data_IF_519174522640
#
_entry.id   IF_519174522640
#
_cell.length_a   1.000
_cell.length_b   1.000
_cell.length_c   1.000
_cell.angle_alpha   90.00
_cell.angle_beta   90.00
_cell.angle_gamma   90.00
#
_symmetry.space_group_name_H-M   'P 1'
#
loop_
_entity.id
_entity.type
_entity.pdbx_description
1 polymer ?
#
# COMPACT_ATOMS: atom_id res chain seq x y z
N UNK A 1 5.83 -27.36 -39.64
CA UNK A 1 5.55 -28.65 -38.47
C UNK A 1 4.20 -28.69 -37.45
N UNK A 2 3.47 -27.82 -37.25
CA UNK A 2 2.60 -27.27 -36.32
C UNK A 2 1.43 -28.31 -36.59
N UNK A 3 1.01 -29.11 -37.75
CA UNK A 3 0.18 -29.92 -38.12
C UNK A 3 0.28 -31.37 -38.31
N UNK A 4 1.82 -31.75 -38.23
CA UNK A 4 1.88 -33.07 -38.90
C UNK A 4 2.77 -33.64 -38.24
N UNK A 5 3.69 -33.42 -36.73
CA UNK A 5 3.98 -34.17 -35.88
C UNK A 5 3.69 -33.89 -34.29
N UNK A 6 2.51 -33.71 -34.06
CA UNK A 6 1.98 -32.93 -32.43
C UNK A 6 2.12 -34.75 -31.29
N UNK A 7 2.63 -35.38 -31.95
CA UNK A 7 2.77 -36.78 -31.55
C UNK A 7 4.02 -36.90 -31.05
N UNK A 8 5.48 -36.18 -31.40
CA UNK A 8 6.41 -36.51 -30.47
C UNK A 8 6.65 -35.45 -29.62
N UNK A 9 5.95 -34.60 -29.00
CA UNK A 9 6.32 -33.72 -27.58
C UNK A 9 5.41 -35.08 -26.48
N UNK A 10 4.72 -35.94 -26.90
CA UNK A 10 4.08 -36.48 -25.71
C UNK A 10 2.32 -35.66 -25.71
N UNK A 11 1.44 -36.75 -25.27
CA UNK A 11 0.22 -36.16 -25.11
C UNK A 11 -0.09 -35.45 -24.04
N UNK A 12 0.46 -35.84 -23.15
CA UNK A 12 -0.01 -34.94 -21.87
C UNK A 12 0.64 -33.40 -22.39
N UNK A 13 2.04 -33.39 -23.07
CA UNK A 13 2.47 -31.79 -23.18
C UNK A 13 1.54 -30.92 -24.21
N UNK A 14 1.16 -32.09 -25.18
CA UNK A 14 -0.43 -31.71 -26.30
C UNK A 14 -1.34 -30.91 -25.62
N UNK A 15 -1.68 -31.57 -23.97
CA UNK A 15 -2.85 -30.91 -23.77
C UNK A 15 -2.79 -29.66 -22.32
N UNK A 16 -1.47 -29.85 -22.09
CA UNK A 16 -0.82 -28.61 -21.08
C UNK A 16 -0.94 -27.32 -22.11
N UNK A 17 -0.01 -27.62 -23.19
CA UNK A 17 0.09 -26.54 -24.04
C UNK A 17 -1.41 -25.94 -24.58
N UNK A 18 -2.17 -26.94 -25.00
CA UNK A 18 -3.55 -26.31 -25.41
C UNK A 18 -4.30 -25.48 -24.26
N UNK A 19 -4.42 -26.23 -23.18
CA UNK A 19 -5.13 -25.45 -21.69
C UNK A 19 -4.12 -24.20 -21.29
N UNK A 20 -3.13 -23.79 -21.65
CA UNK A 20 -2.13 -22.73 -21.45
C UNK A 20 -2.31 -22.04 -22.69
N UNK A 21 -2.53 -22.53 -24.09
CA UNK A 21 -2.69 -21.23 -25.07
C UNK A 21 -4.19 -20.43 -24.85
N UNK A 22 -5.42 -21.40 -24.07
CA UNK A 22 -6.52 -21.14 -24.19
C UNK A 22 -6.55 -20.27 -22.58
N UNK A 23 -5.79 -20.14 -22.21
CA UNK A 23 -5.82 -19.18 -20.92
C UNK A 23 -4.77 -18.24 -21.23
N UNK A 24 -3.68 -17.89 -21.66
CA UNK A 24 -2.66 -17.32 -21.97
C UNK A 24 -2.64 -16.26 -23.20
N UNK A 25 -3.35 -17.16 -24.35
CA UNK A 25 -3.01 -16.93 -25.54
C UNK A 25 -1.29 -17.41 -25.78
N UNK A 26 -1.36 -18.11 -27.38
CA UNK A 26 -0.09 -18.10 -27.88
C UNK A 26 0.75 -17.43 -27.91
N UNK A 27 0.80 -16.03 -27.55
CA UNK A 27 1.51 -15.25 -27.04
C UNK A 27 2.02 -15.36 -26.06
N UNK A 28 1.50 -15.48 -24.60
CA UNK A 28 1.57 -15.50 -23.21
C UNK A 28 2.34 -16.76 -23.14
N UNK A 29 1.68 -18.23 -23.78
CA UNK A 29 2.40 -19.63 -23.32
C UNK A 29 3.90 -19.40 -24.19
N UNK A 30 4.17 -18.95 -24.93
CA UNK A 30 5.90 -18.50 -25.59
C UNK A 30 6.33 -18.26 -24.95
N UNK A 31 6.01 -16.84 -23.99
CA UNK A 31 6.72 -15.98 -23.28
C UNK A 31 7.29 -16.59 -22.00
N UNK A 32 5.87 -17.50 -21.35
CA UNK A 32 6.11 -18.42 -20.40
C UNK A 32 6.97 -19.79 -20.43
N UNK A 33 6.89 -20.38 -21.64
CA UNK A 33 7.85 -21.61 -21.82
C UNK A 33 9.34 -20.72 -22.13
N UNK A 34 9.38 -19.48 -22.61
CA UNK A 34 10.97 -18.78 -23.04
C UNK A 34 11.66 -18.83 -21.60
N UNK A 35 10.97 -17.52 -20.49
CA UNK A 35 11.25 -18.13 -19.20
C UNK A 35 11.57 -19.02 -18.64
N UNK A 36 10.74 -20.19 -18.38
CA UNK A 36 10.89 -21.48 -18.05
C UNK A 36 12.18 -21.89 -18.43
N UNK A 37 12.52 -22.20 -19.62
CA UNK A 37 13.84 -22.38 -19.93
C UNK A 37 14.93 -21.15 -19.35
N UNK A 38 14.77 -20.52 -19.83
CA UNK A 38 15.71 -19.66 -19.38
C UNK A 38 16.39 -19.40 -17.57
N UNK A 39 14.96 -19.62 -16.89
CA UNK A 39 15.12 -20.19 -15.15
C UNK A 39 15.60 -21.63 -15.30
N UNK A 40 15.76 -22.37 -15.92
CA UNK A 40 16.38 -23.50 -15.96
C UNK A 40 18.02 -23.92 -16.25
N UNK A 41 17.94 -23.04 -17.15
CA UNK A 41 19.36 -23.01 -17.91
C UNK A 41 20.15 -21.97 -16.66
N UNK A 42 19.37 -21.33 -16.19
CA UNK A 42 20.22 -20.49 -15.04
C UNK A 42 20.45 -20.90 -13.88
N UNK A 43 19.36 -22.00 -13.49
CA UNK A 43 19.59 -22.82 -11.98
C UNK A 43 20.27 -24.28 -12.32
N UNK A 44 20.34 -24.71 -13.93
CA UNK A 44 21.04 -26.00 -14.13
C UNK A 44 22.35 -26.08 -14.78
N UNK A 45 23.09 -24.89 -14.84
CA UNK A 45 24.11 -24.72 -15.65
C UNK A 45 24.96 -23.22 -15.09
N UNK A 46 24.89 -22.88 -13.74
CA UNK A 46 24.80 -21.27 -13.19
C UNK A 46 25.45 -20.14 -14.34
N UNK A 47 25.05 -20.41 -15.09
CA UNK A 47 25.02 -19.41 -16.49
C UNK A 47 24.63 -18.10 -15.86
N UNK A 48 25.73 -17.15 -15.68
CA UNK A 48 25.25 -15.72 -15.19
C UNK A 48 25.02 -15.15 -16.70
N UNK A 49 24.66 -14.32 -16.40
CA UNK A 49 23.73 -13.11 -17.17
C UNK A 49 24.70 -12.56 -18.19
N UNK A 50 26.08 -12.56 -17.69
CA UNK A 50 27.37 -12.07 -18.90
C UNK A 50 27.55 -13.14 -19.67
N UNK A 51 26.84 -14.20 -19.69
CA UNK A 51 27.27 -15.24 -20.89
C UNK A 51 26.57 -15.27 -21.84
N UNK A 52 25.08 -14.12 -21.76
CA UNK A 52 24.01 -13.78 -22.88
C UNK A 52 24.29 -12.56 -23.34
N UNK A 53 25.30 -11.67 -22.02
CA UNK A 53 25.67 -10.66 -22.90
C UNK A 53 26.52 -10.93 -24.10
N UNK A 54 27.64 -12.13 -24.11
CA UNK A 54 28.80 -12.31 -24.76
C UNK A 54 27.88 -13.18 -26.92
N UNK A 55 26.78 -14.54 -26.13
CA UNK A 55 26.09 -14.49 -26.86
C UNK A 55 25.11 -13.77 -27.88
N UNK A 56 25.02 -12.81 -27.36
CA UNK A 56 24.08 -11.90 -28.01
C UNK A 56 24.70 -10.68 -28.46
N UNK A 57 25.77 -10.54 -28.04
CA UNK A 57 26.99 -9.24 -29.11
C UNK A 57 27.98 -10.16 -30.07
N UNK A 58 27.86 -11.64 -30.06
CA UNK A 58 28.16 -12.40 -30.95
C UNK A 58 26.93 -12.56 -32.13
N UNK A 59 25.48 -12.76 -32.11
CA UNK A 59 25.01 -12.75 -32.66
C UNK A 59 24.52 -11.30 -33.66
N UNK A 60 24.58 -10.79 -32.57
CA UNK A 60 25.09 -8.74 -33.31
C UNK A 60 25.78 -9.11 -34.86
N UNK A 61 27.08 -9.81 -33.96
CA UNK A 61 28.06 -9.59 -34.83
C UNK A 61 27.99 -10.65 -36.19
N UNK A 62 27.03 -11.40 -35.90
CA UNK A 62 27.06 -12.16 -36.91
C UNK A 62 25.90 -11.67 -38.02
N UNK A 63 24.91 -11.01 -37.85
CA UNK A 63 23.85 -10.94 -37.85
C UNK A 63 24.25 -9.17 -39.29
N UNK A 64 25.53 -8.68 -38.12
CA UNK A 64 25.90 -7.60 -38.72
C UNK A 64 26.61 -7.70 -40.17
N UNK A 65 27.58 -8.96 -40.08
CA UNK A 65 28.73 -9.46 -40.46
C UNK A 65 27.84 -9.88 -41.98
N UNK A 66 26.64 -10.93 -41.88
CA UNK A 66 26.07 -11.24 -42.52
C UNK A 66 25.41 -10.14 -43.51
N UNK A 67 24.77 -8.91 -42.80
CA UNK A 67 24.21 -7.82 -43.78
C UNK A 67 25.25 -6.72 -44.56
N UNK A 68 26.76 -6.96 -44.42
CA UNK A 68 27.34 -6.29 -44.45
C UNK A 68 27.95 -7.11 -45.88
N UNK A 69 28.26 -8.45 -46.08
CA UNK A 69 28.42 -9.37 -47.17
C UNK A 69 27.09 -9.10 -47.77
N UNK A 70 26.14 -8.77 -47.89
CA UNK A 70 24.61 -8.75 -48.81
C UNK A 70 24.95 -7.19 -49.14
N UNK A 71 25.33 -6.02 -48.96
CA UNK A 71 25.67 -5.11 -49.52
C UNK A 71 26.76 -4.39 -50.47
N UNK A 72 27.81 -5.42 -50.77
CA UNK A 72 28.37 -5.53 -51.56
C UNK A 72 28.42 -5.64 -52.99
N UNK A 73 27.25 -6.18 -53.08
CA UNK A 73 26.71 -6.73 -54.74
C UNK A 73 25.67 -6.64 -54.90
N UNK A 74 25.11 -5.19 -55.49
CA UNK A 74 24.22 -4.27 -56.46
C UNK A 74 24.80 -3.18 -56.39
N UNK A 75 24.75 -2.64 -57.53
CA UNK A 75 24.98 -1.26 -57.85
C UNK A 75 23.64 -0.24 -57.72
N UNK A 76 23.04 0.35 -57.74
CA UNK A 76 22.83 1.89 -57.92
C UNK A 76 21.17 1.42 -57.92
N UNK A 77 20.13 2.30 -57.13
CA UNK A 77 19.06 3.16 -56.96
C UNK A 77 18.72 4.10 -56.19
N UNK A 78 18.84 5.51 -55.99
CA UNK A 78 18.43 6.16 -54.94
C UNK A 78 17.22 5.99 -54.49
N UNK A 79 17.03 6.01 -52.71
CA UNK A 79 16.58 6.56 -51.72
C UNK A 79 17.01 7.26 -50.95
N UNK A 80 16.95 8.24 -50.44
CA UNK A 80 17.32 8.62 -48.98
C UNK A 80 16.23 8.28 -47.92
N UNK A 81 16.01 7.00 -47.44
CA UNK A 81 14.94 6.84 -45.96
C UNK A 81 15.85 7.46 -44.23
N UNK A 82 15.33 8.78 -44.36
CA UNK A 82 16.01 9.16 -42.87
C UNK A 82 14.39 9.17 -42.34
N UNK A 83 14.64 7.89 -41.41
CA UNK A 83 13.41 7.14 -40.42
C UNK A 83 13.55 8.24 -38.97
N UNK A 84 13.61 9.55 -39.59
CA UNK A 84 13.55 10.71 -38.36
C UNK A 84 11.34 11.03 -38.52
N UNK A 85 10.90 10.36 -39.56
CA UNK A 85 9.45 10.44 -39.48
C UNK A 85 8.38 9.72 -38.65
N UNK A 86 8.72 8.53 -38.21
CA UNK A 86 8.12 7.43 -37.68
C UNK A 86 8.57 8.33 -35.76
N UNK A 87 9.46 8.39 -35.35
CA UNK A 87 9.84 9.35 -34.00
C UNK A 87 8.94 10.49 -34.01
N UNK A 88 8.79 11.26 -34.86
CA UNK A 88 7.83 12.24 -34.83
C UNK A 88 6.23 11.95 -34.51
N UNK A 89 5.84 11.31 -35.06
CA UNK A 89 3.99 10.70 -34.78
C UNK A 89 3.97 10.39 -33.53
N UNK A 90 4.80 9.56 -32.65
CA UNK A 90 4.79 8.94 -31.22
C UNK A 90 4.71 10.06 -30.34
N UNK A 91 4.99 11.25 -30.60
CA UNK A 91 5.73 12.57 -29.82
C UNK A 91 4.04 13.45 -29.65
N UNK A 92 3.51 13.70 -31.02
CA UNK A 92 2.43 14.64 -30.65
C UNK A 92 1.13 13.67 -29.73
N UNK A 93 0.96 12.66 -30.06
CA UNK A 93 -0.09 11.74 -29.37
C UNK A 93 -0.07 12.27 -27.93
N UNK A 94 0.75 12.79 -27.32
CA UNK A 94 0.81 13.01 -25.35
C UNK A 94 0.74 14.43 -25.12
N UNK A 95 0.62 15.06 -26.18
CA UNK A 95 0.50 16.61 -25.61
C UNK A 95 -0.07 17.35 -26.32
N UNK A 96 -1.27 17.88 -25.76
CA UNK A 96 -2.19 19.04 -26.28
C UNK A 96 -3.20 18.92 -25.09
N UNK A 97 -3.22 19.85 -24.37
CA UNK A 97 -4.21 21.04 -23.87
C UNK A 97 -5.55 20.51 -23.45
N UNK A 98 -5.27 21.01 -22.09
CA UNK A 98 -7.07 21.60 -21.73
C UNK A 98 -7.22 22.58 -21.92
N UNK A 99 -8.32 23.06 -22.53
CA UNK A 99 -9.26 24.49 -22.32
C UNK A 99 -10.89 24.08 -22.58
N UNK A 100 -11.54 24.76 -22.65
CA UNK A 100 -12.45 24.76 -21.72
C UNK A 100 -13.86 25.15 -22.71
N UNK A 101 -14.75 23.77 -22.46
CA UNK A 101 -16.29 24.17 -23.05
C UNK A 101 -17.24 23.45 -22.16
N UNK A 102 -18.01 24.64 -21.37
CA UNK A 102 -19.30 24.15 -20.74
C UNK A 102 -20.14 23.45 -21.42
N UNK A 103 -21.15 22.45 -21.23
CA UNK A 103 -22.24 22.01 -21.30
C UNK A 103 -23.18 21.02 -20.70
N UNK A 104 -24.11 21.15 -19.87
CA UNK A 104 -24.89 20.67 -18.71
C UNK A 104 -25.35 19.38 -19.07
N UNK A 105 -25.47 18.49 -18.63
CA UNK A 105 -26.38 17.05 -18.98
C UNK A 105 -26.75 16.09 -18.41
N UNK A 106 -27.58 16.41 -17.59
CA UNK A 106 -28.65 15.50 -16.97
C UNK A 106 -29.19 14.36 -17.41
N UNK A 107 -28.87 13.03 -16.70
CA UNK A 107 -29.46 12.23 -17.36
C UNK A 107 -30.74 11.74 -17.27
N UNK A 108 -31.32 11.71 -18.62
CA UNK A 108 -32.54 10.88 -19.10
C UNK A 108 -32.80 9.99 -19.10
N UNK A 109 -34.21 9.42 -18.53
CA UNK A 109 -34.58 7.88 -18.33
C UNK A 109 -35.69 8.02 -19.65
N UNK A 110 -35.45 7.02 -20.62
CA UNK A 110 -35.94 6.39 -21.42
C UNK A 110 -37.34 5.31 -21.17
N UNK A 111 -38.46 5.93 -21.41
CA UNK A 111 -39.27 4.84 -20.75
C UNK A 111 -40.29 4.72 -22.04
N UNK A 112 -40.21 3.40 -21.86
CA UNK A 112 -40.87 2.46 -23.51
C UNK A 112 -43.18 2.89 -23.05
N UNK A 113 -43.37 3.68 -24.45
CA UNK A 113 -44.47 3.62 -24.26
C UNK A 113 -45.38 2.60 -24.34
N UNK A 114 -46.89 2.18 -23.91
CA UNK A 114 -48.14 1.76 -24.31
C UNK A 114 -49.04 2.31 -23.92
N UNK A 115 -49.57 2.82 -24.64
CA UNK A 115 -51.33 3.74 -24.98
C UNK A 115 -52.33 3.43 -23.79
N UNK A 116 -52.89 4.49 -23.72
CA UNK A 116 -53.98 4.33 -22.55
C UNK A 116 -55.45 4.36 -23.53
N UNK A 117 -56.47 3.79 -23.36
CA UNK A 117 -57.87 4.95 -22.73
C UNK A 117 -58.47 5.06 -21.69
N UNK A 118 -59.23 5.90 -21.35
CA UNK A 118 -60.27 6.68 -20.46
C UNK A 118 -60.81 5.52 -19.80
N UNK A 119 -60.80 4.96 -18.35
CA UNK A 119 -61.91 5.26 -17.53
C UNK A 119 -62.03 5.78 -16.42
N UNK A 120 -62.95 7.13 -16.08
CA UNK A 120 -63.23 7.49 -14.81
C UNK A 120 -62.07 7.08 -13.26
N UNK A 121 -62.40 7.81 -12.46
CA UNK A 121 -61.72 7.74 -10.99
C UNK A 121 -63.17 7.20 -10.24
N UNK A 122 -62.88 6.55 -9.21
CA UNK A 122 -63.59 6.30 -8.09
C UNK A 122 -62.17 7.14 -6.56
N UNK A 123 -62.53 7.61 -6.31
CA UNK A 123 -62.34 7.67 -4.90
C UNK A 123 -62.62 6.61 -3.68
N UNK A 124 -61.54 5.95 -2.79
CA UNK A 124 -61.29 4.98 -1.84
C UNK A 124 -60.56 5.58 -1.09
N UNK A 125 -60.49 6.55 0.22
CA UNK A 125 -59.99 6.51 1.08
C UNK A 125 -60.93 4.87 1.62
N UNK A 126 -60.39 4.39 2.65
CA UNK A 126 -61.02 3.00 2.96
C UNK A 126 -60.75 1.88 2.54
N UNK A 127 -59.33 1.22 2.82
CA UNK A 127 -58.50 -0.23 2.42
C UNK A 127 -57.73 -0.17 2.96
N UNK A 128 -57.71 -0.97 4.40
CA UNK A 128 -56.34 -1.39 4.91
C UNK A 128 -55.55 -2.31 4.22
N UNK A 129 -54.19 -1.89 4.56
CA UNK A 129 -53.05 -3.00 4.00
C UNK A 129 -53.08 -4.02 4.65
N UNK A 130 -53.72 -5.33 4.04
CA UNK A 130 -53.25 -6.83 4.62
C UNK A 130 -51.81 -6.99 4.31
N UNK A 131 -51.08 -6.91 5.21
CA UNK A 131 -49.32 -7.33 5.20
C UNK A 131 -49.79 -8.64 4.94
N UNK A 132 -49.38 -8.93 3.54
CA UNK A 132 -48.59 -10.84 3.81
C UNK A 132 -47.22 -10.84 3.72
N UNK A 133 -47.09 -11.28 4.82
CA UNK A 133 -45.55 -11.80 5.13
C UNK A 133 -45.18 -12.33 4.26
N UNK A 134 -44.56 -12.32 3.72
CA UNK A 134 -43.46 -13.07 2.95
C UNK A 134 -42.88 -14.19 3.68
N UNK A 135 -43.06 -15.25 3.80
CA UNK A 135 -42.25 -16.53 4.33
C UNK A 135 -40.66 -16.76 4.10
N UNK A 136 -40.21 -16.32 5.32
CA UNK A 136 -38.88 -16.47 5.60
C UNK A 136 -38.32 -17.90 5.02
N UNK A 137 -37.38 -18.08 4.28
CA UNK A 137 -36.84 -19.53 4.46
C UNK A 137 -36.25 -19.89 5.55
N UNK A 138 -36.99 -21.42 5.16
CA UNK A 138 -36.37 -22.53 6.58
C UNK A 138 -35.20 -22.59 6.80
N UNK A 139 -34.03 -21.99 8.19
CA UNK A 139 -33.34 -21.90 8.51
C UNK A 139 -33.00 -23.47 8.72
N UNK A 140 -32.25 -24.19 7.92
CA UNK A 140 -32.05 -25.48 9.35
C UNK A 140 -31.72 -25.18 10.91
N UNK A 141 -31.84 -26.45 11.06
CA UNK A 141 -32.41 -27.35 12.32
C UNK A 141 -31.36 -26.71 13.23
N UNK A 142 -30.29 -26.40 12.73
CA UNK A 142 -29.23 -25.98 13.52
C UNK A 142 -29.21 -24.97 14.41
N UNK A 143 -30.15 -23.81 13.59
CA UNK A 143 -30.62 -22.34 14.16
C UNK A 143 -31.52 -22.51 15.22
N UNK A 144 -32.75 -23.42 15.23
CA UNK A 144 -33.22 -23.67 16.34
C UNK A 144 -32.91 -24.56 17.48
N UNK A 145 -31.91 -25.27 17.45
CA UNK A 145 -31.22 -26.11 18.68
C UNK A 145 -29.95 -24.82 19.10
N UNK A 146 -29.84 -24.05 18.42
CA UNK A 146 -28.75 -23.02 18.89
C UNK A 146 -29.80 -21.80 19.91
N UNK A 147 -30.75 -21.31 19.67
CA UNK A 147 -31.82 -20.59 20.38
C UNK A 147 -32.27 -21.42 21.72
N UNK A 148 -32.39 -22.81 21.51
CA UNK A 148 -32.81 -23.78 22.76
C UNK A 148 -31.93 -23.81 23.69
N UNK A 149 -30.37 -23.86 23.33
CA UNK A 149 -29.24 -23.46 23.85
C UNK A 149 -29.34 -22.44 24.49
N UNK A 150 -29.33 -21.30 24.17
CA UNK A 150 -29.15 -20.23 24.62
C UNK A 150 -30.35 -19.99 25.90
N UNK A 151 -31.77 -20.26 25.47
CA UNK A 151 -33.06 -20.37 26.18
C UNK A 151 -32.32 -20.99 27.58
N UNK A 152 -32.09 -22.26 27.20
CA UNK A 152 -31.91 -23.53 28.08
C UNK A 152 -30.45 -22.98 29.60
N UNK A 153 -29.51 -22.64 29.04
CA UNK A 153 -28.33 -22.49 29.74
C UNK A 153 -27.78 -20.81 29.51
N UNK A 154 -28.28 -19.97 29.33
CA UNK A 154 -28.09 -18.34 28.47
C UNK A 154 -27.03 -18.32 27.79
N UNK A 155 -26.50 -16.94 27.67
CA UNK A 155 -25.05 -16.68 26.88
C UNK A 155 -23.85 -17.74 27.22
N UNK A 156 -23.28 -18.51 26.42
CA UNK A 156 -22.11 -18.93 27.26
C UNK A 156 -20.59 -17.16 27.87
N UNK A 157 -20.51 -17.36 28.66
CA UNK A 157 -19.48 -16.46 28.87
C UNK A 157 -17.98 -16.99 29.29
N UNK A 158 -17.65 -17.13 28.00
CA UNK A 158 -16.13 -17.80 28.08
C UNK A 158 -14.66 -17.60 29.19
N UNK A 159 -15.58 -16.16 29.30
CA UNK A 159 -14.32 -15.36 30.66
C UNK A 159 -14.70 -16.41 31.75
N UNK A 160 -15.26 -17.22 32.09
CA UNK A 160 -15.98 -17.55 33.63
C UNK A 160 -14.97 -19.07 33.65
N UNK A 161 -14.16 -19.28 32.63
CA UNK A 161 -13.01 -20.35 32.46
C UNK A 161 -12.21 -20.05 33.31
N UNK A 162 -12.08 -18.82 33.52
CA UNK A 162 -10.60 -18.24 33.74
C UNK A 162 -10.91 -16.55 34.21
N UNK A 163 -12.25 -16.74 35.50
CA UNK A 163 -12.60 -15.81 36.18
C UNK A 163 -11.53 -15.44 37.01
N UNK A 164 -10.34 -15.94 37.45
CA UNK A 164 -9.04 -15.60 38.24
C UNK A 164 -8.25 -14.78 37.66
N UNK A 165 -8.42 -14.73 36.06
CA UNK A 165 -7.03 -13.80 34.95
C UNK A 165 -7.18 -12.19 35.82
N UNK A 166 -5.88 -11.78 35.77
CA UNK A 166 -5.62 -10.67 35.79
C UNK A 166 -4.69 -9.97 34.65
N UNK A 167 -5.25 -9.10 34.23
CA UNK A 167 -4.33 -8.14 33.16
C UNK A 167 -3.04 -7.78 33.67
N UNK A 168 -2.11 -8.02 32.79
CA UNK A 168 -1.12 -7.21 33.12
C UNK A 168 -0.60 -6.30 33.86
N UNK A 169 -0.40 -5.63 34.78
CA UNK A 169 0.10 -3.90 35.58
C UNK A 169 1.03 -3.56 34.38
N UNK A 170 0.94 -2.43 34.37
CA UNK A 170 1.68 -1.43 33.21
C UNK A 170 3.31 -1.18 34.18
N UNK A 171 3.41 -1.69 34.87
CA UNK A 171 4.80 -1.97 35.92
C UNK A 171 5.64 -3.05 35.10
N UNK A 172 5.28 -3.91 34.45
CA UNK A 172 5.70 -4.61 33.77
C UNK A 172 6.55 -4.00 32.59
N UNK A 173 6.15 -2.74 32.09
CA UNK A 173 6.62 -2.11 31.14
C UNK A 173 8.00 -1.10 31.57
N UNK A 174 8.68 -0.76 30.73
CA UNK A 174 9.85 -0.35 31.44
C UNK A 174 9.74 1.57 30.73
N UNK A 175 9.40 1.63 32.37
CA UNK A 175 9.36 3.76 32.13
C UNK A 175 10.71 3.95 31.14
N UNK A 176 10.95 5.21 30.48
CA UNK A 176 11.85 5.89 29.82
C UNK A 176 11.67 7.25 30.14
N UNK A 177 12.73 7.80 31.22
CA UNK A 177 13.27 8.95 31.79
C UNK A 177 13.08 10.14 30.48
N UNK A 178 13.21 9.84 29.36
CA UNK A 178 12.81 10.80 28.30
C UNK A 178 11.71 10.68 28.00
N UNK A 179 10.30 10.39 28.34
CA UNK A 179 9.37 10.39 27.81
C UNK A 179 8.83 11.99 27.54
N UNK A 180 9.70 12.87 28.20
CA UNK A 180 9.00 14.83 27.59
C UNK A 180 9.74 14.98 26.74
N UNK A 181 9.05 15.64 26.21
CA UNK A 181 9.49 16.50 24.55
C UNK A 181 10.44 17.81 25.10
N UNK A 182 11.50 17.79 25.59
CA UNK A 182 12.22 18.74 25.91
C UNK A 182 12.57 19.72 24.46
N UNK A 183 11.89 20.86 24.57
CA UNK A 183 11.69 21.61 23.52
C UNK A 183 12.87 22.44 23.60
N UNK A 184 13.50 22.43 22.09
CA UNK A 184 15.25 23.11 21.92
C UNK A 184 14.55 24.02 21.38
N UNK A 185 14.14 25.30 21.71
CA UNK A 185 13.71 26.65 20.69
C UNK A 185 15.07 27.51 19.68
N UNK A 186 15.88 26.89 20.51
CA UNK A 186 17.28 27.49 19.65
C UNK A 186 17.52 26.47 17.74
N UNK A 187 17.35 25.09 18.26
CA UNK A 187 17.81 24.29 17.39
C UNK A 187 16.52 24.30 16.20
N UNK A 188 15.36 24.74 16.65
CA UNK A 188 14.20 25.28 16.14
C UNK A 188 14.09 26.12 14.91
N UNK A 189 14.90 27.51 16.15
CA UNK A 189 14.96 28.99 15.26
C UNK A 189 16.35 28.08 13.99
N UNK A 190 17.16 28.01 14.60
CA UNK A 190 18.55 27.42 13.55
C UNK A 190 17.86 26.98 12.33
N UNK A 191 17.14 25.34 12.64
CA UNK A 191 16.59 25.00 11.54
C UNK A 191 15.70 25.70 10.48
N UNK A 192 15.02 26.21 11.39
CA UNK A 192 14.03 27.16 10.82
C UNK A 192 14.71 28.45 9.47
N UNK A 193 15.66 28.90 10.10
CA UNK A 193 16.63 30.04 9.29
C UNK A 193 17.55 29.38 8.28
N UNK A 194 17.80 28.03 8.43
CA UNK A 194 18.18 27.57 7.36
C UNK A 194 17.81 26.92 6.74
N UNK A 195 16.11 26.13 6.65
CA UNK A 195 15.35 26.00 5.73
C UNK A 195 15.00 27.48 4.71
N UNK A 196 14.78 28.26 5.23
CA UNK A 196 14.34 29.56 4.77
C UNK A 196 15.58 30.06 3.82
N UNK A 197 16.83 30.18 4.45
CA UNK A 197 17.72 30.39 3.76
C UNK A 197 18.15 29.84 2.11
N UNK A 198 17.99 28.52 2.76
CA UNK A 198 18.21 27.67 1.42
C UNK A 198 17.43 27.82 0.27
N UNK A 199 15.84 27.53 0.62
CA UNK A 199 14.81 27.90 -0.34
C UNK A 199 15.26 29.04 -1.00
N UNK A 200 15.80 30.35 -0.55
CA UNK A 200 15.88 31.61 -0.74
C UNK A 200 16.91 31.17 -1.79
N UNK A 201 17.91 30.97 -1.57
CA UNK A 201 19.44 31.16 -2.47
C UNK A 201 18.69 30.02 -4.19
N UNK A 202 17.95 29.14 -4.43
CA UNK A 202 17.00 28.61 -5.16
C UNK A 202 16.02 29.44 -5.81
N UNK A 203 15.77 30.55 -5.14
CA UNK A 203 14.88 31.55 -5.80
C UNK A 203 13.30 31.14 -5.02
N UNK A 204 13.18 30.30 -4.53
CA UNK A 204 12.02 30.12 -3.85
C UNK A 204 11.45 30.63 -2.65
N UNK A 205 10.71 31.50 -2.84
CA UNK A 205 9.75 32.77 -1.42
C UNK A 205 8.76 31.33 -1.09
N UNK A 206 8.59 32.25 0.50
CA UNK A 206 7.93 30.95 1.51
C UNK A 206 7.25 32.11 2.11
N UNK A 207 5.91 32.19 2.17
CA UNK A 207 5.03 33.26 3.23
C UNK A 207 4.91 33.06 4.44
N UNK A 208 5.13 31.74 5.00
CA UNK A 208 5.07 31.37 5.97
C UNK A 208 5.69 29.92 6.28
N UNK A 209 5.99 29.62 7.53
CA UNK A 209 6.31 28.46 8.31
C UNK A 209 6.28 28.26 9.84
N UNK A 210 6.08 27.01 10.08
CA UNK A 210 5.62 26.64 11.10
C UNK A 210 5.88 25.21 11.99
N UNK A 211 6.90 24.96 12.54
CA UNK A 211 7.35 23.92 13.20
C UNK A 211 5.89 23.34 14.54
N UNK A 212 6.11 21.95 14.35
CA UNK A 212 5.68 21.23 14.72
C UNK A 212 6.26 20.30 15.73
N UNK A 213 6.81 19.85 16.72
CA UNK A 213 7.76 19.29 17.00
C UNK A 213 7.19 17.65 17.54
N UNK A 214 7.42 16.37 17.12
CA UNK A 214 7.23 15.49 17.37
C UNK A 214 8.44 14.58 18.30
N UNK A 215 8.66 12.71 18.85
CA UNK A 215 9.36 12.40 19.60
C UNK A 215 10.60 12.20 18.80
N UNK A 216 10.81 11.73 17.35
CA UNK A 216 11.92 11.71 16.27
C UNK A 216 11.81 12.54 15.54
N UNK A 217 11.40 13.25 14.61
CA UNK A 217 11.10 14.37 14.09
C UNK A 217 9.94 16.00 14.00
N UNK A 218 10.27 16.69 13.28
CA UNK A 218 9.96 17.56 13.93
C UNK A 218 9.30 18.27 11.94
N UNK A 219 8.13 18.57 12.27
CA UNK A 219 7.62 18.65 10.94
C UNK A 219 7.40 19.92 10.62
N UNK A 220 8.24 20.78 9.36
CA UNK A 220 8.27 21.99 9.15
C UNK A 220 6.79 22.28 8.06
N UNK A 221 6.31 22.73 8.11
CA UNK A 221 4.87 23.29 7.19
C UNK A 221 5.26 25.03 7.00
N UNK A 222 5.46 24.71 5.72
CA UNK A 222 6.00 25.88 4.79
C UNK A 222 4.59 25.86 3.56
N UNK A 223 4.66 27.11 3.06
CA UNK A 223 3.79 27.72 2.67
C UNK A 223 4.41 28.47 1.30
N UNK A 224 4.33 27.97 0.23
CA UNK A 224 5.33 28.68 -0.93
C UNK A 224 4.73 29.91 -1.63
N UNK A 225 5.01 30.56 -2.29
CA UNK A 225 4.59 31.95 -2.43
C UNK A 225 3.91 31.55 -3.91
N UNK A 226 2.95 32.23 -4.25
CA UNK A 226 2.04 31.89 -5.93
C UNK A 226 3.64 31.49 -6.91
N UNK A 227 2.80 30.81 -7.95
CA UNK A 227 3.86 30.64 -8.98
C UNK A 227 5.19 29.59 -8.75
N UNK A 228 5.13 29.51 -7.02
CA UNK A 228 6.54 28.47 -7.42
C UNK A 228 5.91 26.94 -7.55
N UNK A 229 6.47 26.14 -8.36
CA UNK A 229 6.16 24.82 -8.83
C UNK A 229 6.89 24.14 -7.32
N UNK A 230 5.65 23.16 -6.92
CA UNK A 230 5.85 22.29 -5.98
C UNK A 230 7.36 21.16 -6.11
N UNK A 231 7.20 20.73 -7.35
CA UNK A 231 8.09 19.73 -8.09
C UNK A 231 9.46 20.42 -8.06
N UNK A 232 9.57 21.71 -7.48
CA UNK A 232 11.08 22.75 -7.60
C UNK A 232 11.78 22.33 -5.94
N UNK A 233 10.60 22.57 -4.98
CA UNK A 233 10.92 22.39 -3.65
C UNK A 233 11.12 20.49 -3.68
N UNK A 234 10.26 20.00 -3.78
CA UNK A 234 10.30 18.40 -3.70
C UNK A 234 11.98 17.82 -4.35
N UNK A 235 12.76 18.38 -6.15
CA UNK A 235 13.60 18.18 -5.88
C UNK A 235 15.09 19.12 -5.12
N UNK A 236 14.73 19.54 -3.66
CA UNK A 236 15.79 19.85 -3.30
C UNK A 236 15.88 19.19 -1.71
N UNK A 237 15.20 18.24 -2.14
CA UNK A 237 15.51 17.50 -0.47
C UNK A 237 16.83 17.02 -0.29
N UNK A 238 17.45 16.60 -0.88
CA UNK A 238 18.93 16.37 -0.68
C UNK A 238 20.11 17.65 -0.28
N UNK A 239 19.82 18.93 -0.92
CA UNK A 239 19.90 20.08 -0.94
C UNK A 239 20.12 20.37 0.68
N UNK A 240 18.29 20.42 0.75
CA UNK A 240 18.14 20.85 2.33
C UNK A 240 18.84 20.05 3.28
N UNK A 241 18.69 18.75 3.38
CA UNK A 241 19.32 18.06 3.92
C UNK A 241 20.51 17.97 4.27
N UNK A 242 21.72 18.50 3.41
CA UNK A 242 22.63 19.07 3.37
C UNK A 242 22.92 20.45 4.43
N UNK A 243 22.20 21.25 4.01
CA UNK A 243 22.44 22.38 4.77
C UNK A 243 21.90 22.46 6.63
N UNK A 244 20.87 21.85 6.49
CA UNK A 244 20.32 20.93 7.67
C UNK A 244 21.18 19.92 8.55
N UNK A 245 22.47 19.52 7.79
CA UNK A 245 23.67 18.64 8.18
C UNK A 245 22.44 17.49 8.90
N UNK A 246 21.53 17.40 8.16
CA UNK A 246 21.33 15.79 8.63
C UNK A 246 21.19 14.61 8.04
N UNK A 247 21.24 13.40 8.25
CA UNK A 247 21.40 12.12 8.06
C UNK A 247 19.94 12.12 6.74
N UNK A 248 18.86 12.75 6.26
CA UNK A 248 17.83 12.68 5.42
C UNK A 248 16.82 13.48 5.80
N UNK A 249 16.16 14.04 5.00
CA UNK A 249 14.81 14.75 5.59
C UNK A 249 13.75 14.14 4.43
N UNK A 250 12.29 14.00 4.72
CA UNK A 250 11.18 13.56 4.02
C UNK A 250 10.31 14.87 3.37
N UNK A 251 9.68 15.61 2.36
CA UNK A 251 9.31 16.15 1.46
C UNK A 251 7.88 15.66 1.52
N UNK A 252 7.05 16.25 2.07
CA UNK A 252 5.78 15.99 1.84
C UNK A 252 4.86 17.05 1.39
N UNK A 253 4.25 16.71 -0.06
CA UNK A 253 3.57 18.03 -1.01
C UNK A 253 2.85 17.25 -1.68
N UNK A 254 1.64 18.19 -1.73
CA UNK A 254 0.71 18.73 -0.97
C UNK A 254 0.58 18.09 0.63
N UNK A 255 0.77 18.83 1.28
CA UNK A 255 -0.28 18.09 2.54
C UNK A 255 -2.13 18.12 2.23
N UNK A 256 -2.23 16.97 2.29
CA UNK A 256 -3.94 16.85 1.89
C UNK A 256 -4.61 17.86 2.95
N UNK A 257 -5.67 18.61 2.62
CA UNK A 257 -6.34 19.62 3.49
C UNK A 257 -5.90 20.91 3.45
N UNK A 258 -4.85 20.82 3.60
CA UNK A 258 -3.92 21.87 3.91
C UNK A 258 -3.49 22.97 2.65
N UNK A 259 -3.03 22.43 1.62
CA UNK A 259 -2.51 23.49 0.63
C UNK A 259 -1.04 23.51 1.05
N UNK A 260 -0.31 23.37 2.08
CA UNK A 260 1.49 23.33 2.23
C UNK A 260 1.52 21.74 2.38
N UNK A 261 3.22 22.36 2.25
CA UNK A 261 4.31 21.64 2.06
C UNK A 261 4.66 21.40 3.53
N UNK A 262 5.31 19.95 4.05
CA UNK A 262 5.39 19.24 5.38
C UNK A 262 6.84 18.81 4.41
N UNK A 263 7.88 19.67 5.55
CA UNK A 263 9.40 18.83 5.46
C UNK A 263 9.35 18.82 6.90
N UNK A 264 10.03 17.30 6.90
CA UNK A 264 10.04 16.56 8.39
C UNK A 264 11.85 16.18 8.45
N UNK A 265 12.21 16.43 9.48
CA UNK A 265 14.01 16.89 9.81
C UNK A 265 13.46 16.01 10.94
N UNK A 266 14.94 15.29 11.01
CA UNK A 266 15.31 14.54 12.42
C UNK A 266 15.94 15.32 13.21
N UNK A 267 15.21 15.01 14.61
CA UNK A 267 15.60 15.95 15.60
C UNK A 267 17.15 14.89 16.15
N UNK A 268 17.74 16.29 16.34
CA UNK A 268 19.29 15.78 17.26
C UNK A 268 19.37 14.98 18.12
N UNK A 269 18.14 15.07 19.26
CA UNK A 269 18.19 13.89 20.15
C UNK A 269 16.39 13.28 19.95
N UNK A 270 16.52 12.45 19.61
CA UNK A 270 15.32 11.75 18.97
C UNK A 270 15.14 10.88 20.34
N UNK A 271 13.91 10.99 20.79
CA UNK A 271 13.11 10.41 22.15
C UNK A 271 13.11 9.37 21.57
N UNK A 272 12.86 7.71 22.64
CA UNK A 272 12.15 6.74 22.41
C UNK A 272 10.88 6.78 23.05
N UNK A 273 10.38 6.47 22.00
CA UNK A 273 8.76 5.91 22.01
C UNK A 273 8.23 4.62 22.95
N UNK A 274 8.30 4.45 23.93
CA UNK A 274 8.18 3.09 25.12
C UNK A 274 6.69 2.96 24.51
N UNK A 275 6.89 1.05 24.76
CA UNK A 275 5.13 0.51 24.67
C UNK A 275 5.25 1.01 26.05
N UNK A 276 5.56 1.35 27.61
CA UNK A 276 4.34 1.80 28.27
C UNK A 276 3.84 2.97 28.47
N UNK A 277 4.55 4.37 27.37
CA UNK A 277 3.65 5.23 27.23
C UNK A 277 2.29 5.11 26.28
N UNK A 278 2.67 4.35 25.19
CA UNK A 278 1.26 4.13 24.73
C UNK A 278 0.57 2.97 24.78
N UNK A 279 0.84 2.16 25.38
CA UNK A 279 -0.07 1.68 26.31
C UNK A 279 -1.14 1.86 27.68
N UNK A 280 -0.13 3.09 28.45
CA UNK A 280 -1.06 3.68 29.74
C UNK A 280 -1.48 4.83 28.77
N UNK A 281 -1.60 5.47 27.62
CA UNK A 281 -2.30 6.07 26.92
C UNK A 281 -3.53 5.87 26.77
N UNK A 282 -4.56 7.36 27.40
CA UNK A 282 -5.97 7.03 27.32
C UNK A 282 -6.42 7.00 26.11
N UNK A 283 -6.20 6.68 24.93
CA UNK A 283 -6.46 6.62 23.66
C UNK A 283 -6.52 5.18 23.38
N UNK A 284 -5.24 4.59 24.06
CA UNK A 284 -5.63 2.94 24.04
C UNK A 284 -6.34 2.02 25.38
N UNK A 285 -6.25 3.01 26.49
CA UNK A 285 -7.03 2.24 27.54
C UNK A 285 -8.84 2.16 27.43
N UNK A 286 -9.00 2.99 26.66
CA UNK A 286 -10.46 3.92 26.40
C UNK A 286 -10.68 3.17 25.14
N UNK A 287 -9.86 2.34 24.41
CA UNK A 287 -10.40 2.12 23.09
C UNK A 287 -11.57 1.00 23.43
N UNK A 288 -12.55 1.22 22.59
CA UNK A 288 -13.60 0.02 22.62
C UNK A 288 -13.74 -0.49 20.73
N UNK A 289 -12.60 -1.00 20.50
CA UNK A 289 -11.79 -1.60 19.91
C UNK A 289 -12.13 -3.06 19.76
N UNK A 290 -12.23 -3.99 18.62
CA UNK A 290 -12.27 -5.66 19.00
C UNK A 290 -11.02 -6.08 19.10
N UNK A 291 -10.11 -5.34 18.15
CA UNK A 291 -8.71 -6.50 18.41
C UNK A 291 -7.24 -5.01 18.50
N UNK A 292 -7.65 -3.95 19.25
CA UNK A 292 -6.99 -2.67 19.80
C UNK A 292 -5.23 -3.03 19.89
N UNK A 293 -4.75 -2.09 18.49
CA UNK A 293 -3.07 -2.42 18.34
C UNK A 293 -2.55 -1.24 18.72
N UNK A 294 -1.79 -0.72 19.49
CA UNK A 294 -0.97 0.33 19.88
C UNK A 294 0.29 0.12 19.05
N UNK A 295 0.13 1.17 17.49
CA UNK A 295 1.56 1.22 16.54
C UNK A 295 2.71 1.68 17.25
N UNK A 296 2.63 2.91 18.06
CA UNK A 296 3.73 3.64 18.66
C UNK A 296 3.05 5.34 18.52
N UNK A 297 3.92 6.57 18.06
CA UNK A 297 3.19 7.49 18.36
C UNK A 297 3.09 8.06 17.13
N UNK A 298 2.30 9.45 16.53
CA UNK A 298 2.84 10.07 15.86
C UNK A 298 3.77 11.04 15.67
N UNK A 299 4.00 11.75 14.45
CA UNK A 299 5.06 13.10 14.34
C UNK A 299 4.54 14.10 15.24
N UNK A 300 3.33 14.36 15.44
CA UNK A 300 2.46 15.13 16.63
C UNK A 300 2.52 14.72 17.73
N UNK A 301 3.13 13.49 18.71
CA UNK A 301 3.22 12.90 19.93
C UNK A 301 1.61 12.38 19.90
N UNK A 302 0.85 11.98 19.23
CA UNK A 302 -0.49 11.44 19.57
C UNK A 302 -0.27 10.04 19.27
N UNK A 303 -0.58 8.87 20.14
CA UNK A 303 -0.51 7.59 20.34
C UNK A 303 -1.74 7.05 19.52
N UNK A 304 -0.63 6.26 18.38
CA UNK A 304 -1.42 5.90 17.07
C UNK A 304 -1.68 4.28 17.28
N UNK A 305 -3.27 4.05 17.43
CA UNK A 305 -4.38 3.03 17.76
C UNK A 305 -4.91 2.44 16.96
N UNK A 306 -4.98 1.54 15.96
CA UNK A 306 -5.47 1.23 14.99
C UNK A 306 -6.04 -0.36 15.66
N UNK A 307 -7.36 -0.75 14.96
CA UNK A 307 -8.52 -2.21 15.10
C UNK A 307 -7.52 -2.96 14.26
N UNK A 308 -7.14 -4.08 14.62
CA UNK A 308 -7.08 -4.92 13.65
C UNK A 308 -7.91 -5.94 12.90
N UNK A 309 -9.26 -5.93 13.33
CA UNK A 309 -10.74 -6.75 13.13
C UNK A 309 -10.95 -5.77 12.00
N UNK A 310 -10.77 -4.41 11.73
CA UNK A 310 -11.28 -3.51 10.89
C UNK A 310 -10.01 -3.59 9.68
N UNK A 311 -9.11 -3.95 10.44
CA UNK A 311 -7.92 -4.66 8.84
C UNK A 311 -7.54 -5.61 8.81
N UNK A 312 -8.43 -6.80 8.61
CA UNK A 312 -8.30 -7.97 9.15
C UNK A 312 -7.20 -8.67 8.25
N UNK A 313 -6.51 -8.54 7.99
CA UNK A 313 -4.91 -8.89 7.61
C UNK A 313 -4.26 -7.52 7.74
N UNK A 314 -2.47 -7.83 7.94
CA UNK A 314 -1.30 -6.80 8.28
C UNK A 314 -0.51 -7.87 7.87
N UNK A 315 0.15 -7.06 6.92
CA UNK A 315 0.98 -7.38 6.01
C UNK A 315 2.64 -6.39 6.80
N UNK A 316 3.73 -7.00 7.52
CA UNK A 316 4.73 -6.48 8.08
C UNK A 316 6.20 -6.67 7.66
N UNK A 317 6.57 -5.84 6.95
CA UNK A 317 7.95 -6.10 5.92
C UNK A 317 9.06 -5.18 6.55
N UNK A 318 10.71 -5.54 6.63
CA UNK A 318 11.26 -4.25 6.94
C UNK A 318 12.94 -5.55 6.59
N UNK A 319 13.57 -4.23 6.71
CA UNK A 319 15.32 -5.33 6.42
C UNK A 319 15.55 -5.32 7.82
N UNK A 320 16.56 -6.32 8.72
CA UNK A 320 17.23 -6.42 9.76
C UNK A 320 17.74 -5.28 10.28
N UNK A 321 17.79 -4.77 11.59
CA UNK A 321 17.40 -3.52 12.14
C UNK A 321 16.86 -2.64 11.68
N UNK A 322 15.89 -2.48 11.21
CA UNK A 322 13.82 -1.77 10.61
C UNK A 322 13.35 -1.57 11.92
N UNK A 323 13.42 -2.89 12.94
CA UNK A 323 12.51 -2.59 13.93
C UNK A 323 11.51 -3.79 13.89
N UNK A 324 11.42 -4.26 12.44
CA UNK A 324 9.80 -5.67 12.25
C UNK A 324 9.61 -6.51 13.91
N UNK A 325 11.01 -7.13 14.11
CA UNK A 325 10.83 -7.37 15.66
C UNK A 325 10.55 -7.32 16.86
N UNK A 326 10.70 -5.96 17.08
CA UNK A 326 9.92 -5.12 17.78
C UNK A 326 8.47 -4.89 17.28
N UNK A 327 8.06 -4.07 16.43
CA UNK A 327 6.38 -4.07 15.96
C UNK A 327 6.01 -5.79 16.07
N UNK A 328 6.32 -6.44 15.94
CA UNK A 328 5.95 -7.70 15.99
C UNK A 328 5.33 -8.04 17.78
N UNK A 329 6.39 -7.60 18.70
CA UNK A 329 6.17 -7.60 19.97
C UNK A 329 5.36 -6.88 20.07
N UNK A 330 5.41 -5.20 19.83
CA UNK A 330 4.38 -4.37 20.16
C UNK A 330 2.66 -4.89 19.91
N UNK A 331 2.30 -5.34 18.73
CA UNK A 331 1.54 -6.04 18.27
C UNK A 331 0.81 -6.74 19.18
N UNK A 332 1.48 -7.99 19.80
CA UNK A 332 1.42 -9.26 20.79
C UNK A 332 1.15 -8.46 22.17
N UNK A 333 2.11 -8.03 22.69
CA UNK A 333 2.17 -6.99 23.81
C UNK A 333 0.66 -6.11 24.06
N UNK A 334 0.39 -5.60 22.89
CA UNK A 334 -1.43 -4.71 22.55
C UNK A 334 -2.65 -5.19 22.99
N UNK A 335 -2.47 -6.44 22.45
CA UNK A 335 -3.52 -7.70 22.23
C UNK A 335 -3.64 -8.06 23.92
N UNK A 336 -2.22 -8.46 24.17
CA UNK A 336 -2.45 -9.29 25.83
C UNK A 336 -2.57 -8.48 26.81
N UNK A 337 -2.44 -6.70 27.04
CA UNK A 337 -2.82 -5.82 27.83
C UNK A 337 -3.99 -5.44 27.88
N UNK A 338 -4.72 -5.92 26.28
CA UNK A 338 -6.45 -5.22 26.12
C UNK A 338 -7.60 -6.37 26.18
N UNK A 339 -6.86 -7.97 25.80
CA UNK A 339 -7.71 -9.06 25.48
C UNK A 339 -7.38 -9.66 26.35
N UNK A 340 -8.68 -10.44 26.71
CA UNK A 340 -8.57 -12.01 27.61
C UNK A 340 -8.01 -12.99 26.74
N UNK A 341 -7.67 -14.04 27.44
CA UNK A 341 -7.37 -15.20 26.76
C UNK A 341 -8.34 -16.06 26.41
N UNK A 342 -9.61 -15.48 26.77
CA UNK A 342 -10.96 -16.32 26.08
C UNK A 342 -11.50 -15.67 24.59
N UNK A 343 -11.11 -14.14 24.67
CA UNK A 343 -11.54 -13.43 23.41
C UNK A 343 -10.69 -14.03 22.33
N UNK A 344 -9.51 -14.12 22.76
CA UNK A 344 -8.36 -14.20 21.37
C UNK A 344 -7.21 -15.10 21.79
N UNK A 345 -7.00 -15.83 21.04
CA UNK A 345 -6.26 -16.78 20.95
C UNK A 345 -4.95 -17.07 19.75
N UNK A 346 -3.98 -17.26 19.97
CA UNK A 346 -3.10 -16.99 18.81
C UNK A 346 -2.24 -18.51 18.73
N UNK A 347 -1.85 -18.10 17.21
CA UNK A 347 -1.06 -19.21 16.34
C UNK A 347 0.07 -18.19 15.93
N UNK A 348 1.22 -19.01 16.86
CA UNK A 348 2.88 -18.15 16.10
C UNK A 348 3.47 -19.09 15.86
N UNK A 349 3.63 -19.11 14.26
CA UNK A 349 4.50 -19.53 12.98
C UNK A 349 5.96 -18.84 13.47
N UNK A 350 7.20 -19.51 14.03
CA UNK A 350 8.58 -18.76 13.66
C UNK A 350 9.73 -19.63 13.24
N UNK A 351 9.78 -19.90 12.03
CA UNK A 351 10.55 -20.58 11.40
C UNK A 351 12.33 -20.48 11.52
N UNK A 352 12.53 -19.21 12.12
CA UNK A 352 13.58 -19.36 13.10
C UNK A 352 13.87 -19.38 14.07
N UNK A 353 12.49 -19.89 15.24
CA UNK A 353 13.07 -20.22 16.50
C UNK A 353 13.99 -18.76 17.16
N UNK A 354 13.81 -17.85 16.46
CA UNK A 354 14.66 -16.63 16.81
C UNK A 354 13.97 -15.47 18.19
N UNK A 355 12.78 -15.56 17.27
CA UNK A 355 11.65 -14.04 17.92
C UNK A 355 10.71 -14.67 18.50
N UNK A 356 9.89 -15.98 18.53
CA UNK A 356 8.44 -16.00 19.33
C UNK A 356 8.67 -17.05 20.24
N UNK A 357 9.94 -17.64 20.24
CA UNK A 357 10.28 -18.87 20.98
C UNK A 357 10.25 -18.44 22.68
N UNK A 358 9.97 -16.78 23.21
CA UNK A 358 9.69 -16.69 24.76
C UNK A 358 7.97 -16.32 24.68
N UNK A 359 7.37 -16.65 23.44
CA UNK A 359 5.77 -16.83 24.14
C UNK A 359 5.13 -18.30 24.21
N UNK A 360 6.29 -19.24 24.22
CA UNK A 360 6.25 -21.04 24.32
C UNK A 360 6.23 -21.25 25.66
N UNK A 361 5.51 -20.58 26.49
CA UNK A 361 5.90 -21.00 28.27
C UNK A 361 4.63 -20.90 28.71
#
# INVERSE_FOLDING_TARGET
FAQEYDVLGGTIGFEINSFLQDYLGKIGTSLLLLFGLITYLATRFRVTVQSFKSLFKKLKKEVTEEISEFNETETSSVVDNNLTAEAEEIKTVFNLEEEETTEDLEPQIVKPTVTAPEVDKPDYSDIAIEVEESKEEEVTDTNQLSKKLVEDFGEFDPTLELGKYQFPPLDLLKKYDSEGITINQEELEENKNRIVDTLNNYKIGIASIKATIGPTVTLYEIVPEAGIRISKIKNLEDDIALSLSALGIRIIAPIPGKGTIGIEVPNKNATVVSMRSVIAAQKFQKAEMQLPIALGKTISNETFVVDLAKMPHLLMAGATGQGKSVGLNAVLTSLLYKKHPAEVKFVLVDPKKVELTLFNK
#
